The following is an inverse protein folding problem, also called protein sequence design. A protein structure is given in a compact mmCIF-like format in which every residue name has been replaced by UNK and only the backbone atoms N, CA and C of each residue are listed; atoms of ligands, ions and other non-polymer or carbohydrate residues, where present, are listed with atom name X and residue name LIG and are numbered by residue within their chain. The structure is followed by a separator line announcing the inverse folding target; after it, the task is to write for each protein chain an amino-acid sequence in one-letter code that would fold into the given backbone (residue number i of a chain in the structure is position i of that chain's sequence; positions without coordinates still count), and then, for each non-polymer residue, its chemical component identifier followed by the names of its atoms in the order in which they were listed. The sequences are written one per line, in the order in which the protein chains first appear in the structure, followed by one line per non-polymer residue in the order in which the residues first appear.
data_IF_831255073670
#
_entry.id   IF_831255073670
#
_cell.length_a   1.000
_cell.length_b   1.000
_cell.length_c   1.000
_cell.angle_alpha   90.00
_cell.angle_beta   90.00
_cell.angle_gamma   90.00
#
_symmetry.space_group_name_H-M   'P 1'
#
loop_
_entity.id
_entity.type
_entity.pdbx_description
1 polymer ?
#
# COMPACT_ATOMS: atom_id res chain seq x y z
N UNK A 1 -39.43 -0.26 -10.65
CA UNK A 1 -40.41 -1.61 -10.12
C UNK A 1 -39.64 -2.74 -10.97
N UNK A 2 -39.58 -2.70 -11.99
CA UNK A 2 -39.06 -4.57 -12.62
C UNK A 2 -37.68 -4.73 -12.37
N UNK A 3 -36.95 -3.89 -12.39
CA UNK A 3 -35.32 -4.03 -12.29
C UNK A 3 -34.44 -4.45 -11.19
N UNK A 4 -35.03 -4.43 -10.08
CA UNK A 4 -34.85 -5.36 -8.89
C UNK A 4 -35.27 -6.68 -9.12
N UNK A 5 -36.12 -7.07 -9.75
CA UNK A 5 -36.40 -8.30 -9.78
C UNK A 5 -35.42 -9.43 -10.21
N UNK A 6 -34.88 -9.10 -11.67
CA UNK A 6 -34.17 -9.69 -12.24
C UNK A 6 -32.25 -9.70 -11.49
N UNK A 7 -32.07 -9.18 -10.80
CA UNK A 7 -30.84 -9.23 -9.88
C UNK A 7 -30.89 -10.30 -9.25
N UNK A 8 -31.97 -10.37 -8.11
CA UNK A 8 -32.24 -11.46 -7.29
C UNK A 8 -32.38 -12.62 -7.50
N UNK A 9 -32.64 -13.03 -9.47
CA UNK A 9 -32.77 -14.57 -9.95
C UNK A 9 -31.57 -14.86 -10.04
N UNK A 10 -30.53 -13.44 -10.48
CA UNK A 10 -29.35 -14.41 -10.77
C UNK A 10 -28.72 -14.64 -10.10
N UNK A 11 -28.83 -14.06 -8.25
CA UNK A 11 -27.97 -14.89 -7.31
C UNK A 11 -28.60 -16.11 -6.88
N UNK A 12 -29.64 -16.45 -6.78
CA UNK A 12 -30.29 -17.55 -6.54
C UNK A 12 -30.17 -18.74 -7.57
N UNK A 13 -30.14 -18.48 -9.12
CA UNK A 13 -29.53 -19.02 -10.49
C UNK A 13 -28.27 -19.91 -10.03
N UNK A 14 -27.19 -18.96 -9.15
CA UNK A 14 -25.58 -19.59 -8.95
C UNK A 14 -25.54 -20.46 -8.13
N UNK A 15 -26.40 -20.38 -7.21
CA UNK A 15 -26.62 -21.17 -5.92
C UNK A 15 -26.85 -23.03 -6.70
N UNK A 16 -27.55 -23.21 -7.58
CA UNK A 16 -28.27 -24.51 -8.35
C UNK A 16 -26.87 -24.78 -9.13
N UNK A 17 -25.68 -24.67 -9.23
CA UNK A 17 -24.93 -25.35 -10.14
C UNK A 17 -23.19 -26.04 -9.57
N UNK A 18 -23.33 -25.70 -8.07
CA UNK A 18 -22.46 -26.46 -7.87
C UNK A 18 -23.30 -27.32 -6.50
N UNK A 19 -23.12 -28.26 -6.40
CA UNK A 19 -23.36 -29.64 -5.59
C UNK A 19 -22.04 -28.82 -4.11
N UNK A 20 -22.64 -27.90 -3.58
CA UNK A 20 -22.39 -27.53 -2.11
C UNK A 20 -23.02 -28.86 -1.37
N UNK A 21 -22.86 -29.69 -0.53
CA UNK A 21 -23.70 -30.50 0.36
C UNK A 21 -24.31 -29.61 1.02
N UNK A 22 -25.60 -29.56 0.85
CA UNK A 22 -26.37 -28.53 2.07
C UNK A 22 -25.81 -28.74 3.88
N UNK A 23 -25.18 -27.74 4.25
CA UNK A 23 -24.96 -27.79 5.68
C UNK A 23 -26.20 -27.48 6.63
N UNK A 24 -26.36 -27.94 8.01
CA UNK A 24 -27.12 -28.49 8.51
C UNK A 24 -27.79 -26.88 9.16
N UNK A 25 -29.02 -26.54 9.09
CA UNK A 25 -29.51 -25.51 9.57
C UNK A 25 -29.32 -24.40 10.76
N UNK A 26 -28.49 -23.82 10.35
CA UNK A 26 -28.23 -22.84 11.64
C UNK A 26 -26.52 -22.56 11.83
N UNK A 27 -25.98 -22.99 11.31
CA UNK A 27 -24.69 -22.25 11.00
C UNK A 27 -24.02 -21.53 9.82
N UNK A 28 -24.26 -19.94 10.23
CA UNK A 28 -23.71 -18.92 9.03
C UNK A 28 -22.63 -19.19 9.30
N UNK A 29 -21.80 -19.05 7.73
CA UNK A 29 -20.33 -19.88 7.55
C UNK A 29 -19.52 -18.28 7.76
N UNK A 30 -18.48 -18.00 7.69
CA UNK A 30 -17.60 -17.02 7.93
C UNK A 30 -17.98 -16.33 6.39
N UNK A 31 -18.08 -17.25 5.50
CA UNK A 31 -17.95 -16.60 4.14
C UNK A 31 -19.48 -16.28 3.98
N UNK A 32 -20.04 -16.41 4.57
CA UNK A 32 -21.94 -15.98 4.43
C UNK A 32 -21.73 -14.73 4.81
N UNK A 33 -21.09 -14.55 5.91
CA UNK A 33 -20.76 -13.27 6.92
C UNK A 33 -20.28 -12.12 6.35
N UNK A 34 -18.80 -12.58 5.35
CA UNK A 34 -17.95 -11.77 4.92
C UNK A 34 -19.17 -11.55 3.55
N UNK A 35 -19.89 -12.08 2.93
CA UNK A 35 -20.46 -11.96 1.48
C UNK A 35 -21.21 -10.90 1.93
N UNK A 36 -22.32 -11.20 3.03
CA UNK A 36 -23.37 -9.91 3.64
C UNK A 36 -23.12 -8.50 4.04
N UNK A 37 -21.36 -8.55 4.80
CA UNK A 37 -20.79 -7.44 4.73
C UNK A 37 -20.43 -6.78 3.81
N UNK A 38 -19.87 -8.02 2.55
CA UNK A 38 -19.43 -6.98 1.40
C UNK A 38 -20.89 -6.80 0.43
N UNK A 39 -22.11 -7.03 0.48
CA UNK A 39 -23.41 -6.57 -0.21
C UNK A 39 -23.65 -5.10 0.44
N UNK A 40 -23.44 -4.76 1.69
CA UNK A 40 -23.53 -3.75 2.46
C UNK A 40 -23.00 -2.64 2.06
N UNK A 41 -21.51 -2.77 1.81
CA UNK A 41 -20.23 -1.77 1.38
C UNK A 41 -20.34 -1.42 -0.01
N UNK A 42 -21.11 -2.54 -0.84
CA UNK A 42 -21.07 -2.04 -2.51
C UNK A 42 -22.38 -1.34 -2.62
N UNK A 43 -23.16 -1.14 -1.53
CA UNK A 43 -24.58 -0.61 -1.53
C UNK A 43 -24.07 1.28 -1.89
N UNK A 44 -25.23 1.89 -2.67
CA UNK A 44 -24.84 3.59 -2.68
C UNK A 44 -25.21 3.94 -1.31
N UNK A 45 -25.87 3.32 -0.33
CA UNK A 45 -26.64 3.99 0.90
C UNK A 45 -25.03 3.44 2.24
N UNK A 46 -24.75 5.21 2.34
CA UNK A 46 -23.74 5.41 3.20
C UNK A 46 -23.96 5.09 4.62
N UNK A 47 -25.48 5.09 5.53
CA UNK A 47 -26.00 4.56 6.19
C UNK A 47 -25.53 2.97 6.51
N UNK A 48 -25.63 2.30 5.65
CA UNK A 48 -25.33 0.80 5.66
C UNK A 48 -23.64 0.34 5.91
N UNK A 49 -23.00 1.81 5.76
CA UNK A 49 -21.26 1.37 5.87
C UNK A 49 -21.06 0.62 7.51
N UNK A 50 -21.52 1.02 8.86
CA UNK A 50 -21.94 0.69 9.91
C UNK A 50 -22.16 -1.02 9.63
N UNK A 51 -22.90 -1.70 9.19
CA UNK A 51 -23.66 -2.45 9.04
C UNK A 51 -22.67 -3.54 8.35
N UNK A 52 -21.89 -3.49 7.50
CA UNK A 52 -20.63 -4.08 6.82
C UNK A 52 -19.57 -4.11 7.58
N UNK A 53 -19.24 -3.42 8.88
CA UNK A 53 -18.10 -3.47 9.45
C UNK A 53 -18.39 -4.49 10.39
N UNK A 54 -19.85 -4.35 11.41
CA UNK A 54 -20.34 -5.37 12.03
C UNK A 54 -20.50 -6.88 11.66
N UNK A 55 -20.84 -7.11 10.17
CA UNK A 55 -20.52 -8.27 9.53
C UNK A 55 -19.59 -8.95 9.18
N UNK A 56 -18.60 -8.01 9.12
CA UNK A 56 -17.15 -8.36 9.08
C UNK A 56 -16.25 -9.26 10.96
N UNK A 57 -16.59 -7.77 11.68
CA UNK A 57 -16.64 -8.30 12.83
C UNK A 57 -17.29 -9.69 13.42
N UNK A 58 -18.18 -10.25 12.91
CA UNK A 58 -19.10 -11.04 13.49
C UNK A 58 -18.60 -11.98 12.48
N UNK A 59 -18.10 -12.38 11.43
CA UNK A 59 -17.23 -12.98 10.87
C UNK A 59 -16.04 -13.24 11.53
N UNK A 60 -14.92 -12.24 11.82
CA UNK A 60 -13.79 -12.39 12.46
C UNK A 60 -13.92 -13.53 14.02
N UNK A 61 -14.74 -12.53 14.55
CA UNK A 61 -15.81 -13.71 15.93
C UNK A 61 -15.66 -14.54 16.04
N UNK A 62 -16.36 -15.23 14.63
CA UNK A 62 -16.64 -16.41 14.39
C UNK A 62 -15.32 -17.31 13.98
N UNK A 63 -14.37 -16.56 13.06
CA UNK A 63 -13.29 -17.36 12.74
C UNK A 63 -11.84 -17.42 14.34
N UNK A 64 -12.35 -16.57 15.11
CA UNK A 64 -11.32 -16.74 16.71
C UNK A 64 -12.31 -17.92 17.85
N UNK A 65 -13.34 -18.10 17.49
CA UNK A 65 -14.20 -19.46 17.91
C UNK A 65 -13.70 -20.69 17.07
N UNK A 66 -13.49 -20.80 16.00
CA UNK A 66 -13.26 -21.96 15.65
C UNK A 66 -11.56 -22.79 15.79
N UNK A 67 -11.63 -23.91 15.46
CA UNK A 67 -10.34 -24.96 15.55
C UNK A 67 -9.46 -24.14 14.38
N UNK A 68 -8.21 -23.85 14.67
CA UNK A 68 -7.05 -23.36 14.18
C UNK A 68 -6.83 -23.61 12.37
N UNK A 69 -7.23 -25.23 12.63
CA UNK A 69 -7.38 -25.23 10.92
C UNK A 69 -8.76 -24.79 10.05
N UNK A 70 -9.51 -24.27 10.74
CA UNK A 70 -11.18 -24.07 10.21
C UNK A 70 -10.79 -22.09 10.21
N UNK A 71 -9.68 -21.83 10.98
CA UNK A 71 -9.45 -20.43 10.82
C UNK A 71 -9.53 -20.00 9.79
N UNK A 72 -10.01 -18.08 9.19
CA UNK A 72 -9.17 -17.85 7.90
C UNK A 72 -8.90 -16.25 8.16
N UNK A 73 -7.78 -16.41 8.98
CA UNK A 73 -7.05 -15.08 9.67
C UNK A 73 -6.57 -14.27 8.36
N UNK A 74 -5.88 -14.60 7.44
CA UNK A 74 -5.83 -14.10 6.34
C UNK A 74 -7.13 -13.25 5.24
N UNK A 75 -8.20 -13.83 5.30
CA UNK A 75 -9.54 -13.48 4.64
C UNK A 75 -9.91 -12.61 5.64
N UNK A 76 -10.23 -12.75 6.71
CA UNK A 76 -10.72 -11.87 7.79
C UNK A 76 -9.99 -10.45 7.70
N UNK A 77 -8.97 -10.42 7.79
CA UNK A 77 -7.71 -9.12 7.41
C UNK A 77 -8.23 -8.66 6.11
N UNK A 78 -8.57 -9.57 5.11
CA UNK A 78 -8.19 -9.05 3.45
C UNK A 78 -9.72 -8.05 3.84
N UNK A 79 -10.98 -8.46 4.53
CA UNK A 79 -11.91 -8.10 4.43
C UNK A 79 -12.05 -6.65 5.29
N UNK A 80 -11.34 -6.20 6.39
CA UNK A 80 -11.19 -5.08 7.08
C UNK A 80 -10.41 -4.43 5.97
N UNK A 81 -9.30 -4.64 5.36
CA UNK A 81 -8.46 -3.94 4.55
C UNK A 81 -9.22 -3.17 3.28
N UNK A 82 -10.19 -4.37 2.82
CA UNK A 82 -10.83 -4.03 1.38
C UNK A 82 -12.13 -2.85 2.45
N UNK A 83 -12.73 -3.12 2.99
CA UNK A 83 -13.36 -1.90 3.70
C UNK A 83 -13.09 -0.70 4.16
N UNK A 84 -11.69 -0.71 4.93
CA UNK A 84 -10.80 0.48 4.97
C UNK A 84 -10.47 1.25 3.57
N UNK A 85 -10.47 0.78 2.63
CA UNK A 85 -9.92 1.34 0.67
C UNK A 85 -11.30 1.75 0.76
N UNK A 86 -12.22 0.97 0.61
CA UNK A 86 -13.17 1.56 -0.04
C UNK A 86 -13.75 3.01 0.75
N UNK A 87 -13.80 3.03 2.27
CA UNK A 87 -14.23 4.24 3.17
C UNK A 87 -13.34 5.03 2.43
N UNK A 88 -11.81 4.93 2.54
CA UNK A 88 -10.59 5.99 1.66
C UNK A 88 -11.22 6.59 0.70
N UNK A 89 -11.28 5.99 -0.67
CA UNK A 89 -12.21 6.21 -2.13
C UNK A 89 -13.58 7.26 -1.55
N UNK A 90 -14.25 7.24 -1.07
CA UNK A 90 -15.71 7.56 -0.44
C UNK A 90 -15.27 8.84 -0.18
N UNK A 91 -14.01 9.46 1.26
CA UNK A 91 -13.58 10.33 1.74
C UNK A 91 -12.78 11.09 0.37
N UNK A 92 -12.17 10.60 -0.03
CA UNK A 92 -11.46 11.38 -1.38
C UNK A 92 -12.77 12.19 -2.63
N UNK A 93 -13.44 10.73 -2.58
CA UNK A 93 -14.42 11.59 -3.74
C UNK A 93 -15.21 12.73 -2.66
N UNK A 94 -15.16 12.70 -1.13
CA UNK A 94 -15.68 13.71 -0.90
C UNK A 94 -14.94 15.30 -0.30
N UNK A 95 -13.49 14.88 -1.02
CA UNK A 95 -12.47 16.23 -0.54
C UNK A 95 -12.22 16.09 0.80
N UNK A 96 -12.74 14.83 1.83
CA UNK A 96 -11.81 14.83 2.97
C UNK A 96 -10.97 14.21 2.97
N UNK A 97 -9.64 14.32 2.24
CA UNK A 97 -8.40 14.17 2.37
C UNK A 97 -7.57 13.17 3.14
N UNK A 98 -7.81 13.94 4.53
CA UNK A 98 -7.07 13.62 5.96
C UNK A 98 -8.07 12.03 6.17
N UNK A 99 -9.48 12.01 6.16
CA UNK A 99 -9.97 11.04 6.65
C UNK A 99 -9.97 10.00 5.15
N UNK A 100 -9.52 10.05 4.65
CA UNK A 100 -9.00 9.49 3.32
C UNK A 100 -7.70 8.64 3.68
N UNK A 101 -6.93 9.61 3.73
CA UNK A 101 -5.11 9.11 4.11
C UNK A 101 -5.40 8.13 5.47
N UNK A 102 -6.35 8.41 6.52
CA UNK A 102 -6.40 8.40 8.16
C UNK A 102 -7.15 6.87 7.21
N UNK A 103 -8.04 6.45 6.61
CA UNK A 103 -8.41 5.33 6.05
C UNK A 103 -7.69 4.23 5.40
N UNK A 104 -6.27 5.17 4.45
CA UNK A 104 -5.75 4.16 3.86
C UNK A 104 -4.53 2.96 4.84
N UNK A 105 -3.86 3.83 5.54
CA UNK A 105 -3.11 3.57 7.22
C UNK A 105 -3.89 2.48 7.86
N UNK A 106 -5.25 3.07 7.73
CA UNK A 106 -6.01 1.52 8.88
C UNK A 106 -6.15 0.26 7.94
N UNK A 107 -6.56 0.18 6.82
CA UNK A 107 -6.10 -0.53 5.50
C UNK A 107 -5.13 -1.27 5.73
N UNK A 108 -3.76 -0.36 5.33
CA UNK A 108 -2.57 -1.15 5.56
C UNK A 108 -1.95 -1.89 7.02
N UNK A 109 -3.00 -0.85 7.77
CA UNK A 109 -2.80 -1.97 9.39
C UNK A 109 -3.43 -3.48 9.43
N UNK A 110 -4.07 -3.81 8.43
CA UNK A 110 -5.07 -4.91 8.17
C UNK A 110 -4.15 -5.72 6.97
N UNK A 111 -4.15 -5.41 6.45
CA UNK A 111 -3.06 -6.37 5.06
C UNK A 111 -1.91 -5.14 4.75
N UNK A 112 -1.10 -5.08 5.20
CA UNK A 112 0.21 -4.56 4.40
C UNK A 112 0.71 -4.63 3.00
N UNK A 113 0.66 -6.07 3.00
CA UNK A 113 1.00 -6.65 1.51
C UNK A 113 0.25 -5.96 0.11
N UNK A 114 -0.45 -5.23 0.41
CA UNK A 114 -1.43 -4.92 -0.96
C UNK A 114 -0.43 -3.62 -1.63
N UNK A 115 -0.08 -3.85 -2.44
CA UNK A 115 0.96 -2.96 -3.47
C UNK A 115 0.20 -1.85 -4.04
N UNK A 116 -0.76 -1.78 -4.40
CA UNK A 116 -2.00 -1.06 -4.74
C UNK A 116 -2.87 -0.47 -3.86
N UNK A 117 -2.58 -0.82 -2.11
CA UNK A 117 -3.22 0.36 -1.49
C UNK A 117 -1.52 1.88 -1.30
N UNK A 118 -0.61 1.07 -0.76
CA UNK A 118 0.60 1.83 -0.98
C UNK A 118 0.54 2.71 -1.95
N UNK A 119 0.36 2.10 -3.36
CA UNK A 119 -0.03 2.99 -4.48
C UNK A 119 -0.38 4.25 -4.55
N UNK A 120 -1.86 4.15 -4.32
CA UNK A 120 -2.94 5.00 -3.81
C UNK A 120 -2.87 6.13 -2.51
N UNK A 121 -1.94 5.46 -1.66
CA UNK A 121 -1.50 6.11 -0.48
C UNK A 121 -0.74 7.28 -1.04
N UNK A 122 0.22 7.07 -1.65
CA UNK A 122 1.69 7.27 -2.34
C UNK A 122 0.73 8.30 -3.32
N UNK A 123 0.24 8.04 -4.29
CA UNK A 123 -0.97 9.34 -5.02
C UNK A 123 -1.63 10.61 -4.24
N UNK A 124 -2.24 10.38 -3.64
CA UNK A 124 -2.46 10.71 -2.72
C UNK A 124 -2.24 12.35 -1.91
N UNK A 125 -0.98 11.30 -1.02
CA UNK A 125 0.20 12.36 -0.80
C UNK A 125 0.89 13.29 -1.74
N UNK A 126 1.18 12.52 -2.81
CA UNK A 126 1.71 13.16 -4.04
C UNK A 126 0.50 14.82 -4.03
N UNK A 127 -0.23 14.31 -4.72
CA UNK A 127 -1.26 15.39 -4.14
C UNK A 127 -1.42 16.50 -3.63
N UNK A 128 -1.60 15.97 -2.18
CA UNK A 128 -1.37 17.00 -1.25
C UNK A 128 0.38 17.24 -1.03
N UNK A 129 1.24 17.30 -1.86
CA UNK A 129 2.57 18.06 -2.09
C UNK A 129 3.65 17.42 -0.57
N UNK A 130 3.07 16.20 0.14
CA UNK A 130 3.73 15.52 0.94
C UNK A 130 4.68 14.56 0.28
N UNK A 131 6.02 14.81 -0.38
CA UNK A 131 6.53 14.79 -1.40
C UNK A 131 7.64 13.11 -0.56
N UNK A 132 7.77 13.48 0.59
CA UNK A 132 8.73 12.22 0.90
C UNK A 132 7.89 10.97 1.57
N UNK A 133 6.33 11.42 1.85
CA UNK A 133 5.48 10.50 2.78
C UNK A 133 5.21 9.75 0.84
N UNK A 134 5.07 10.30 0.35
CA UNK A 134 4.72 9.78 -1.37
C UNK A 134 5.91 8.73 -1.83
N UNK A 135 6.72 9.24 -1.66
CA UNK A 135 8.02 8.71 -1.89
C UNK A 135 8.10 7.01 -1.33
N UNK A 136 8.19 7.50 0.53
CA UNK A 136 7.88 6.17 0.82
C UNK A 136 7.32 5.01 0.19
N UNK A 137 5.60 5.30 0.22
CA UNK A 137 4.99 4.75 -0.06
C UNK A 137 4.98 3.89 -1.39
N UNK A 138 5.13 4.85 -2.51
CA UNK A 138 5.61 4.78 -4.03
C UNK A 138 6.35 3.26 -3.69
N UNK A 139 7.60 3.49 -3.26
CA UNK A 139 8.91 2.85 -2.87
C UNK A 139 8.26 1.15 -2.25
N UNK A 140 7.36 1.05 -1.44
CA UNK A 140 6.80 0.05 -0.72
C UNK A 140 6.00 -0.76 -2.05
N UNK A 141 5.22 0.56 -2.71
CA UNK A 141 4.07 -0.35 -3.54
C UNK A 141 5.12 -0.81 -4.62
N UNK A 142 6.50 -0.44 -4.70
CA UNK A 142 7.16 -0.95 -5.85
C UNK A 142 8.17 -2.39 -5.60
N UNK A 143 8.74 -2.73 -4.26
CA UNK A 143 8.79 -3.38 -3.59
C UNK A 143 8.18 -4.64 -3.53
N UNK A 144 7.19 -4.61 -3.34
CA UNK A 144 5.76 -5.68 -3.11
C UNK A 144 5.29 -5.95 -4.84
N UNK A 145 5.42 -4.92 -5.84
CA UNK A 145 5.27 -5.03 -7.32
C UNK A 145 6.23 -4.78 -8.27
N UNK A 146 7.56 -5.48 -8.51
CA UNK A 146 8.45 -4.81 -9.16
C UNK A 146 8.23 -4.11 -10.19
N UNK A 147 7.43 -4.71 -10.84
CA UNK A 147 7.15 -4.18 -12.61
C UNK A 147 5.93 -3.87 -12.47
N UNK A 148 5.39 -2.78 -11.92
CA UNK A 148 4.24 -2.18 -12.05
C UNK A 148 4.90 -0.27 -12.54
N UNK A 149 3.90 -0.04 -13.84
CA UNK A 149 4.35 1.03 -14.52
C UNK A 149 4.02 2.08 -13.86
N UNK A 150 2.56 1.79 -13.27
CA UNK A 150 2.06 2.95 -12.65
C UNK A 150 2.96 3.54 -11.39
N UNK A 151 3.83 2.57 -10.94
CA UNK A 151 4.59 2.88 -9.79
C UNK A 151 6.01 3.41 -9.91
N UNK A 152 6.15 2.74 -11.27
CA UNK A 152 7.69 3.61 -11.50
C UNK A 152 7.32 5.24 -12.29
N UNK A 153 6.33 5.09 -13.22
CA UNK A 153 5.87 6.58 -13.52
C UNK A 153 6.02 7.55 -12.33
N UNK A 154 4.96 7.08 -11.24
CA UNK A 154 4.61 7.76 -9.88
C UNK A 154 6.08 8.14 -8.98
N UNK A 155 7.07 6.78 -9.13
CA UNK A 155 7.99 7.58 -8.82
C UNK A 155 9.04 8.58 -9.45
N UNK A 156 8.69 8.38 -10.41
CA UNK A 156 9.95 9.40 -11.48
C UNK A 156 8.95 10.52 -11.34
N UNK A 157 7.74 11.09 -11.07
CA UNK A 157 7.11 12.19 -10.97
C UNK A 157 7.52 12.69 -9.89
N UNK A 158 7.20 12.23 -8.51
CA UNK A 158 7.87 12.38 -7.23
C UNK A 158 9.26 12.41 -7.25
N UNK A 159 10.47 12.09 -7.99
CA UNK A 159 11.76 12.38 -7.92
C UNK A 159 11.65 13.56 -8.47
N UNK A 160 11.02 14.06 -9.86
CA UNK A 160 11.37 14.96 -10.34
C UNK A 160 10.68 16.22 -9.53
N UNK A 161 10.19 16.19 -8.57
CA UNK A 161 9.83 17.24 -7.70
C UNK A 161 10.87 17.15 -6.50
N UNK A 162 11.57 16.50 -6.06
CA UNK A 162 12.54 16.34 -4.95
C UNK A 162 14.14 16.84 -4.90
N UNK A 163 14.84 17.85 -4.42
CA UNK A 163 15.88 17.83 -4.90
C UNK A 163 17.21 16.46 -4.89
N UNK A 164 16.69 15.59 -4.86
CA UNK A 164 17.18 14.70 -5.26
C UNK A 164 18.24 14.62 -6.54
N UNK A 165 18.81 13.61 -7.14
CA UNK A 165 19.49 13.31 -8.43
C UNK A 165 18.52 12.90 -9.29
N UNK A 166 19.00 14.19 -10.67
CA UNK A 166 17.84 13.69 -11.79
C UNK A 166 18.10 12.34 -11.93
N UNK A 167 19.21 11.14 -12.00
CA UNK A 167 19.50 9.96 -12.40
C UNK A 167 18.29 9.49 -11.83
N UNK A 168 17.32 9.66 -10.86
CA UNK A 168 16.06 8.82 -10.12
C UNK A 168 14.91 8.98 -11.26
N UNK A 169 15.17 10.02 -11.64
CA UNK A 169 13.96 10.28 -12.94
C UNK A 169 14.36 9.53 -13.99
N UNK A 170 15.41 9.61 -14.38
CA UNK A 170 15.50 8.72 -15.50
C UNK A 170 15.15 7.27 -14.94
N UNK A 171 15.82 6.58 -14.28
CA UNK A 171 15.95 5.22 -13.92
C UNK A 171 14.21 5.28 -13.88
N UNK A 172 13.50 5.71 -13.18
CA UNK A 172 12.11 5.10 -12.88
C UNK A 172 11.38 5.38 -14.38
N UNK A 173 11.26 6.68 -14.74
CA UNK A 173 10.58 6.62 -16.18
C UNK A 173 10.90 6.16 -17.29
N UNK A 174 12.15 5.53 -17.74
CA UNK A 174 12.45 4.37 -18.22
C UNK A 174 12.16 2.86 -17.91
N UNK A 175 12.35 2.57 -16.71
CA UNK A 175 11.10 1.41 -16.50
C UNK A 175 10.09 2.06 -16.57
N UNK A 176 9.33 2.63 -16.26
CA UNK A 176 7.94 2.19 -16.63
C UNK A 176 7.32 2.48 -18.25
N UNK A 177 8.26 3.65 -19.00
CA UNK A 177 7.95 3.24 -20.46
C UNK A 177 8.65 1.94 -20.94
N UNK A 178 9.72 1.68 -20.69
CA UNK A 178 9.48 0.08 -21.52
C UNK A 178 8.89 -1.32 -21.60
N UNK A 179 7.88 -1.03 -20.61
CA UNK A 179 6.98 -1.97 -20.17
C UNK A 179 5.34 -1.40 -20.69
N UNK A 180 5.22 -0.40 -21.22
CA UNK A 180 4.34 0.43 -22.02
C UNK A 180 4.28 0.30 -23.76
N UNK A 181 4.22 -1.06 -23.52
CA UNK A 181 4.69 -1.03 -25.04
C UNK A 181 3.22 -0.41 -26.12
N UNK A 182 3.84 0.36 -27.07
CA UNK A 182 3.12 1.20 -27.89
C UNK A 182 2.65 2.13 -27.47
N UNK A 183 3.54 3.55 -28.07
CA UNK A 183 3.14 4.66 -28.36
C UNK A 183 2.25 5.90 -27.99
N UNK A 184 2.15 6.30 -26.70
CA UNK A 184 1.34 6.78 -25.82
C UNK A 184 1.67 7.64 -24.92
N UNK A 185 2.81 7.64 -24.92
CA UNK A 185 3.54 9.29 -23.87
C UNK A 185 4.27 10.03 -24.63
N UNK A 186 4.28 10.18 -25.78
CA UNK A 186 5.30 11.27 -26.37
C UNK A 186 6.07 12.66 -25.77
N UNK A 187 5.14 12.98 -24.44
CA UNK A 187 5.52 14.05 -23.66
C UNK A 187 6.20 13.56 -22.33
N UNK A 188 5.97 12.63 -22.19
CA UNK A 188 6.96 11.79 -21.17
C UNK A 188 8.60 11.73 -22.15
N UNK A 189 8.13 10.92 -23.39
CA UNK A 189 9.62 10.06 -23.62
C UNK A 189 9.79 11.98 -24.21
N UNK A 190 9.44 12.68 -24.81
CA UNK A 190 10.58 14.37 -25.09
C UNK A 190 11.13 14.68 -23.61
N UNK A 191 10.52 14.65 -22.29
CA UNK A 191 10.80 15.23 -20.96
C UNK A 191 12.08 14.16 -21.21
N UNK A 192 11.67 13.08 -20.96
CA UNK A 192 13.17 12.26 -20.54
C UNK A 192 14.33 12.30 -21.83
N UNK A 193 13.62 12.42 -22.64
CA UNK A 193 14.96 13.08 -23.73
C UNK A 193 15.73 14.08 -23.49
N UNK A 194 14.85 15.37 -23.11
CA UNK A 194 15.29 16.42 -22.58
C UNK A 194 16.48 16.36 -20.88
N UNK A 195 15.91 15.42 -20.34
CA UNK A 195 17.09 15.21 -19.02
C UNK A 195 18.17 14.57 -19.14
N UNK A 196 17.92 13.32 -19.69
CA UNK A 196 19.19 12.44 -20.78
C UNK A 196 20.28 13.35 -21.42
N UNK A 197 19.65 14.41 -22.40
CA UNK A 197 20.42 15.23 -22.95
C UNK A 197 21.34 16.00 -21.75
N UNK A 198 20.70 16.34 -20.96
CA UNK A 198 21.36 17.68 -20.10
C UNK A 198 22.25 17.01 -19.02
N UNK A 199 22.20 15.62 -18.70
CA UNK A 199 23.23 14.70 -17.93
C UNK A 199 23.90 14.04 -19.18
N UNK A 200 23.99 14.01 -20.59
CA UNK A 200 25.33 13.66 -21.34
C UNK A 200 24.99 12.30 -21.23
N UNK A 201 23.79 11.74 -20.87
CA UNK A 201 23.39 10.45 -21.75
C UNK A 201 22.52 10.28 -22.76
N UNK A 202 22.79 8.73 -23.38
CA UNK A 202 22.70 9.08 -25.00
C UNK A 202 20.60 9.03 -25.43
N UNK A 203 20.56 8.58 -26.21
CA UNK A 203 18.99 8.88 -26.44
C UNK A 203 18.15 7.35 -25.83
N UNK A 204 17.21 8.37 -25.15
CA UNK A 204 16.37 7.30 -24.59
C UNK A 204 15.15 6.09 -25.60
N UNK A 205 15.44 6.08 -27.02
CA UNK A 205 15.04 4.99 -27.98
C UNK A 205 16.02 4.33 -27.76
N UNK A 206 17.36 3.58 -26.74
CA UNK A 206 18.19 3.10 -26.69
C UNK A 206 18.06 2.47 -25.42
N UNK A 207 17.27 1.26 -25.28
CA UNK A 207 17.56 1.03 -23.74
C UNK A 207 18.10 1.14 -22.75
N UNK A 208 17.77 1.37 -21.56
CA UNK A 208 19.00 1.54 -20.34
C UNK A 208 19.62 -0.10 -20.34
N UNK A 209 18.95 -1.37 -20.58
CA UNK A 209 18.60 -2.60 -20.62
C UNK A 209 20.14 -2.87 -21.25
N UNK A 210 20.96 -2.02 -21.91
CA UNK A 210 21.50 -2.10 -22.74
C UNK A 210 23.04 -2.09 -21.24
N UNK A 211 23.75 -3.69 -20.90
CA UNK A 211 24.33 -3.42 -19.06
C UNK A 211 24.87 -2.42 -19.16
N UNK A 212 25.96 -1.86 -19.78
CA UNK A 212 26.70 -0.57 -19.57
C UNK A 212 26.42 1.15 -19.12
N UNK A 213 25.04 1.08 -19.77
CA UNK A 213 24.59 2.32 -19.18
C UNK A 213 23.38 2.08 -17.91
N UNK A 214 22.95 0.94 -17.72
CA UNK A 214 21.90 0.94 -16.59
C UNK A 214 23.07 0.67 -15.65
N UNK A 215 23.96 0.17 -15.56
CA UNK A 215 25.03 -0.27 -14.57
C UNK A 215 25.93 1.55 -14.30
N UNK A 216 26.18 2.09 -15.26
CA UNK A 216 26.80 3.31 -15.30
C UNK A 216 25.50 3.83 -14.42
N UNK A 217 23.90 3.76 -14.36
CA UNK A 217 23.07 4.99 -13.57
C UNK A 217 23.01 4.19 -12.44
N UNK A 218 23.19 3.25 -12.10
CA UNK A 218 23.35 2.37 -10.81
C UNK A 218 24.28 2.99 -9.95
N UNK A 219 25.68 3.09 -11.03
CA UNK A 219 26.85 3.53 -10.54
C UNK A 219 26.77 4.98 -9.92
N UNK A 220 26.07 5.94 -10.53
CA UNK A 220 26.03 7.29 -10.22
C UNK A 220 24.46 7.61 -9.03
N UNK A 221 24.00 6.13 -8.33
CA UNK A 221 22.94 6.46 -8.09
C UNK A 221 23.72 5.83 -6.49
N UNK A 222 24.47 4.76 -6.60
CA UNK A 222 25.05 4.17 -5.65
C UNK A 222 25.73 5.51 -4.46
N UNK A 223 26.29 6.22 -5.08
CA UNK A 223 26.58 7.08 -3.55
C UNK A 223 25.66 7.89 -2.76
N UNK A 224 24.37 8.43 -3.85
CA UNK A 224 23.40 8.62 -2.45
C UNK A 224 22.82 7.59 -1.59
N UNK A 225 23.42 6.22 -1.70
CA UNK A 225 23.00 5.50 -0.95
C UNK A 225 23.90 5.12 0.46
N UNK A 226 25.58 5.39 -0.46
CA UNK A 226 27.11 5.31 0.34
C UNK A 226 27.36 5.78 1.86
N UNK A 227 26.67 6.67 2.30
CA UNK A 227 26.68 7.50 3.58
C UNK A 227 26.78 5.99 4.76
N UNK A 228 25.79 5.23 4.57
CA UNK A 228 25.48 4.57 5.31
C UNK A 228 25.77 2.91 5.16
N UNK A 229 27.15 2.33 4.60
CA UNK A 229 27.35 1.27 4.51
C UNK A 229 28.05 1.11 5.53
N UNK A 230 27.42 1.48 6.72
CA UNK A 230 27.86 0.92 8.52
C UNK A 230 26.63 -0.12 8.80
N UNK A 231 25.59 -0.35 7.62
CA UNK A 231 25.21 -2.20 8.29
C UNK A 231 26.24 -2.07 8.93
N UNK A 232 25.58 -2.41 10.56
CA UNK A 232 26.35 -2.82 11.25
C UNK A 232 26.56 -4.41 10.47
N UNK A 233 27.52 -4.75 10.87
CA UNK A 233 27.70 -6.17 10.81
C UNK A 233 27.25 -7.34 11.28
N UNK A 234 26.29 -6.51 12.82
CA UNK A 234 25.52 -7.62 13.00
C UNK A 234 24.10 -7.08 13.02
N UNK A 235 23.36 -7.69 12.12
CA UNK A 235 21.77 -7.80 11.86
C UNK A 235 20.93 -7.37 13.27
N UNK A 236 21.52 -7.56 14.39
CA UNK A 236 20.99 -7.74 15.58
C UNK A 236 21.20 -6.32 16.95
N UNK A 237 21.42 -5.10 15.98
CA UNK A 237 21.67 -3.57 16.78
C UNK A 237 20.36 -3.30 15.80
N UNK A 238 19.20 -2.83 15.80
CA UNK A 238 18.40 -2.07 14.95
C UNK A 238 18.78 -0.84 15.19
N UNK A 239 18.93 -0.51 13.95
CA UNK A 239 18.92 1.60 14.05
C UNK A 239 17.88 1.62 15.05
N UNK A 240 19.18 2.85 15.93
CA UNK A 240 17.71 3.30 17.55
C UNK A 240 17.02 4.08 17.50
N UNK A 241 16.06 3.65 17.08
CA UNK A 241 14.59 4.02 16.36
C UNK A 241 14.20 5.29 17.49
N UNK A 242 14.48 4.83 19.14
CA UNK A 242 14.01 5.90 20.22
C UNK A 242 15.28 6.87 20.37
N UNK A 243 15.92 7.23 19.99
CA UNK A 243 16.78 8.36 19.52
C UNK A 243 16.96 9.44 18.99
N UNK A 244 16.50 8.93 18.03
CA UNK A 244 16.06 9.42 16.64
C UNK A 244 15.24 10.71 16.24
N UNK A 245 15.11 11.45 15.90
CA UNK A 245 13.93 12.37 14.84
C UNK A 245 13.21 11.65 13.93
N UNK A 246 11.72 11.82 13.60
CA UNK A 246 10.67 11.22 12.96
C UNK A 246 11.28 11.38 11.43
N UNK A 247 12.33 12.70 10.93
CA UNK A 247 12.77 13.01 9.65
C UNK A 247 13.97 11.91 9.17
N UNK A 248 14.48 11.70 10.34
CA UNK A 248 15.85 10.60 10.71
C UNK A 248 15.42 9.51 10.22
N UNK A 249 14.22 9.24 10.83
CA UNK A 249 13.65 7.65 10.47
C UNK A 249 13.14 7.16 9.17
N UNK A 250 12.50 8.55 8.91
CA UNK A 250 11.61 8.59 7.53
C UNK A 250 12.59 8.29 6.22
N UNK A 251 13.71 9.28 6.38
CA UNK A 251 14.55 9.11 5.56
C UNK A 251 15.56 7.45 5.60
N UNK A 252 15.57 7.19 6.65
CA UNK A 252 16.07 5.99 6.30
C UNK A 252 15.48 4.98 6.24
N UNK A 253 14.52 4.81 6.69
CA UNK A 253 13.20 3.97 5.75
C UNK A 253 13.34 4.25 4.25
N UNK A 254 13.01 5.57 3.68
CA UNK A 254 13.59 5.98 2.36
C UNK A 254 14.61 5.11 1.45
N UNK A 255 15.50 5.39 2.10
CA UNK A 255 16.91 4.55 1.67
C UNK A 255 17.17 3.03 1.81
N UNK A 256 16.14 2.50 3.26
CA UNK A 256 16.23 1.22 2.59
C UNK A 256 15.51 0.65 1.62
N UNK A 257 14.38 1.18 1.42
CA UNK A 257 13.39 0.76 -0.18
C UNK A 257 14.35 1.20 -1.19
N UNK A 258 14.78 1.86 -1.98
CA UNK A 258 15.76 2.73 -2.55
C UNK A 258 16.84 1.37 -2.38
N UNK A 259 17.43 0.91 -1.82
CA UNK A 259 18.52 -0.17 -1.82
C UNK A 259 17.75 -1.31 -2.00
N UNK A 260 16.28 -1.99 -1.56
CA UNK A 260 16.01 -3.08 -2.56
C UNK A 260 15.46 -2.94 -3.36
N UNK A 261 15.23 -1.69 -4.07
CA UNK A 261 14.75 -1.56 -5.47
C UNK A 261 16.06 -1.38 -6.51
N UNK A 262 17.32 -0.86 -6.29
CA UNK A 262 18.26 -1.29 -6.68
C UNK A 262 18.80 -2.54 -7.07
N UNK A 263 18.71 -3.00 -5.75
CA UNK A 263 19.70 -4.51 -5.79
C UNK A 263 18.67 -5.48 -4.55
N UNK A 264 18.04 -5.98 -5.49
CA UNK A 264 16.81 -7.03 -5.20
C UNK A 264 17.34 -8.10 -4.50
N UNK A 265 18.32 -8.61 -4.38
CA UNK A 265 18.71 -9.71 -4.07
C UNK A 265 20.25 -9.76 -3.27
N UNK A 266 20.87 -8.36 -2.76
CA UNK A 266 21.48 -8.23 -1.89
C UNK A 266 20.91 -7.38 -0.62
N UNK A 267 21.13 -8.86 0.54
CA UNK A 267 20.96 -8.37 1.60
C UNK A 267 19.51 -8.25 2.14
N UNK A 268 18.74 -8.67 0.98
CA UNK A 268 17.36 -8.93 0.98
C UNK A 268 16.49 -8.79 2.70
N UNK A 269 16.68 -9.79 2.98
CA UNK A 269 16.32 -10.41 4.56
C UNK A 269 16.43 -9.24 5.63
N UNK A 270 17.68 -9.03 5.46
CA UNK A 270 18.28 -7.97 6.21
C UNK A 270 17.43 -6.66 6.68
N UNK A 271 17.18 -6.37 5.45
CA UNK A 271 16.75 -4.93 5.00
C UNK A 271 15.24 -4.97 5.35
N UNK A 272 14.27 -5.86 4.83
CA UNK A 272 13.09 -6.50 5.28
C UNK A 272 12.87 -6.54 6.93
N UNK A 273 14.08 -7.34 7.25
CA UNK A 273 13.90 -7.61 8.93
C UNK A 273 14.13 -5.58 9.42
N UNK A 274 15.13 -5.26 9.01
CA UNK A 274 14.88 -3.48 9.43
C UNK A 274 13.58 -2.47 9.21
N UNK A 275 13.32 -2.69 7.84
CA UNK A 275 11.42 -2.41 7.82
C UNK A 275 10.96 -2.37 8.80
N UNK A 276 10.72 -3.93 9.20
CA UNK A 276 10.28 -4.86 9.84
C UNK A 276 10.10 -4.19 11.51
N UNK A 277 11.53 -3.70 12.44
CA UNK A 277 11.21 -3.65 12.83
C UNK A 277 10.76 -1.69 13.53
N UNK A 278 11.36 -0.88 12.09
CA UNK A 278 11.28 0.08 11.66
C UNK A 278 9.36 0.15 11.61
N UNK A 279 8.74 -0.82 11.11
CA UNK A 279 6.81 -0.76 10.93
C UNK A 279 6.49 -1.11 12.33
N UNK A 280 7.58 -2.25 13.13
CA UNK A 280 6.63 -2.56 14.35
C UNK A 280 6.74 -1.86 15.03
N UNK A 281 7.47 -0.59 15.67
CA UNK A 281 7.62 0.23 16.50
C UNK A 281 6.73 1.26 16.09
N UNK A 282 6.46 1.66 15.08
CA UNK A 282 5.19 2.84 14.46
C UNK A 282 3.50 1.72 14.67
N UNK A 283 4.54 0.89 14.71
CA UNK A 283 2.81 -0.05 14.57
C UNK A 283 2.44 -0.38 16.39
N UNK A 284 3.85 -0.42 17.27
CA UNK A 284 3.02 -0.80 18.23
C UNK A 284 2.72 1.13 18.94
N UNK A 285 3.26 2.21 18.31
CA UNK A 285 2.25 3.10 18.69
C UNK A 285 1.27 3.31 18.41
N UNK A 286 0.60 2.84 16.91
CA UNK A 286 -0.83 2.53 16.51
C UNK A 286 -1.47 1.45 17.02
N UNK A 287 -0.92 0.37 17.44
CA UNK A 287 -1.74 -0.45 17.89
C UNK A 287 -2.23 -0.36 20.15
N UNK A 288 -0.87 0.67 20.10
CA UNK A 288 -1.43 1.13 21.42
C UNK A 288 -2.64 1.69 21.48
N UNK A 289 -2.96 2.92 20.64
CA UNK A 289 -3.69 3.54 20.02
C UNK A 289 -4.67 2.72 20.09
N UNK A 290 -5.08 1.35 19.43
CA UNK A 290 -6.31 0.58 18.94
C UNK A 290 -6.76 0.00 20.10
N UNK A 291 -5.39 -0.85 20.96
CA UNK A 291 -5.45 -1.97 22.40
C UNK A 291 -5.96 -0.76 23.31
N UNK A 292 -5.43 0.74 23.61
CA UNK A 292 -6.49 1.21 23.95
C UNK A 292 -7.73 1.46 24.00
N UNK A 293 -8.29 0.85 22.96
CA UNK A 293 -9.90 0.32 22.85
C UNK A 293 -10.36 -0.95 23.45
N UNK A 294 -9.58 -1.51 24.61
CA UNK A 294 -9.89 -2.50 25.33
C UNK A 294 -9.89 -1.64 26.81
N UNK A 295 -11.26 -1.28 26.77
CA UNK A 295 -12.22 -1.07 28.13
C UNK A 295 -13.77 -1.32 27.51
N UNK A 296 -14.04 -2.53 28.09
CA UNK A 296 -15.90 -2.73 27.71
C UNK A 296 -16.45 -1.79 28.84
N UNK A 297 -17.30 -0.98 28.20
CA UNK A 297 -18.13 -0.38 29.52
C UNK A 297 -19.09 0.80 28.48
N UNK A 298 -18.22 2.16 27.56
CA UNK A 298 -18.27 2.96 27.31
C UNK A 298 -18.51 3.05 26.30
N UNK A 299 -19.77 3.20 24.91
CA UNK A 299 -19.19 3.43 23.65
C UNK A 299 -19.57 4.76 22.79
N UNK A 300 -20.27 6.23 23.53
CA UNK A 300 -20.73 6.71 22.77
C UNK A 300 -19.97 8.27 22.97
N UNK A 301 -19.23 8.36 24.01
CA UNK A 301 -18.27 9.87 24.00
C UNK A 301 -17.18 10.40 23.75
N UNK A 302 -16.07 10.00 22.91
CA UNK A 302 -14.85 9.86 22.98
C UNK A 302 -14.54 10.05 21.55
N UNK A 303 -14.71 10.81 20.25
CA UNK A 303 -14.43 11.12 19.31
C UNK A 303 -13.50 12.13 20.20
N UNK A 304 -11.48 12.32 19.59
CA UNK A 304 -10.69 13.00 19.75
C UNK A 304 -11.07 14.05 18.81
N UNK A 305 -11.89 15.51 19.41
CA UNK A 305 -11.56 16.73 19.47
C UNK A 305 -10.23 17.15 18.89
N UNK A 306 -10.06 17.44 18.10
CA UNK A 306 -8.77 17.96 17.85
C UNK A 306 -8.55 19.27 17.86
N UNK A 307 -7.64 19.89 18.87
CA UNK A 307 -7.35 21.44 18.97
C UNK A 307 -6.52 21.69 18.65
N UNK A 308 -6.73 22.73 17.42
CA UNK A 308 -6.04 23.20 16.54
C UNK A 308 -4.49 23.18 16.93
#
# INVERSE_FOLDING_TARGET
MKAVASSLLCVLGLGLLFETDPLPEGEIRIDDLANIGSVYLNNDQTEDDPLSFNYFRRAHELSQSLKVSLQQPKKIRRLFHDYYLFQAKKYFESDERKKGLDSLERALAFDYSVSNTHYIYANELLKMGMLEGALRESLEALSLKPHSNEVQLLLGTIYSRLPYSPYWVVFHWEQALQQLIGLKHKTLSQTLTRIRNQLGLSDPKMSINRSDEKNRIIDLLSPSLSPLIKFSLNSDIPFDVNSRAPQEILRYTIMLCQRLVLFPDARRDDIHYQLGVLFWKKKIAFLLRCIIWKKPGTWEDNLPTFQN
#
